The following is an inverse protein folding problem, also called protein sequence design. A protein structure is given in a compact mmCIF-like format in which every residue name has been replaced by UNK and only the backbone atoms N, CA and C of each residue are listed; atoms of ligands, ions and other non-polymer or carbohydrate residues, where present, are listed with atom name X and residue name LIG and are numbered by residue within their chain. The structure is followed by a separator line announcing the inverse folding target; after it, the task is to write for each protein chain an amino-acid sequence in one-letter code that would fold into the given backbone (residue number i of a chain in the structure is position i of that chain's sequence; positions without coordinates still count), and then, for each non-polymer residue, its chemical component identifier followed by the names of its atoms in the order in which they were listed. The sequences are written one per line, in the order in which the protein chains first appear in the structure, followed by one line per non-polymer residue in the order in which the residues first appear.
data_IF_471767133532
#
_entry.id   IF_471767133532
#
_cell.length_a   1.000
_cell.length_b   1.000
_cell.length_c   1.000
_cell.angle_alpha   90.00
_cell.angle_beta   90.00
_cell.angle_gamma   90.00
#
_symmetry.space_group_name_H-M   'P 1'
#
loop_
_entity.id
_entity.type
_entity.pdbx_description
1 polymer ?
#
# COMPACT_ATOMS: atom_id res chain seq x y z
N UNK A 1 7.97 -9.02 -6.68
CA UNK A 1 7.36 -9.64 -5.68
C UNK A 1 6.12 -8.77 -5.43
N UNK A 2 6.36 -7.76 -4.49
CA UNK A 2 5.42 -7.26 -3.90
C UNK A 2 4.11 -6.61 -5.19
N UNK A 3 4.70 -5.80 -5.79
CA UNK A 3 4.55 -5.00 -7.16
C UNK A 3 3.53 -6.29 -8.22
N UNK A 4 3.80 -7.53 -7.52
CA UNK A 4 2.88 -8.27 -8.75
C UNK A 4 1.26 -8.17 -8.64
N UNK A 5 1.07 -7.91 -7.20
CA UNK A 5 -0.04 -7.63 -6.21
C UNK A 5 -0.89 -6.86 -6.76
N UNK A 6 -0.70 -5.61 -7.58
CA UNK A 6 -1.28 -4.57 -8.27
C UNK A 6 -0.51 -4.98 -10.07
N UNK A 7 -0.56 -5.74 -10.55
CA UNK A 7 -0.14 -5.53 -11.86
C UNK A 7 1.02 -4.74 -12.38
N UNK A 8 1.75 -4.18 -11.09
CA UNK A 8 2.73 -3.08 -11.23
C UNK A 8 2.23 -1.74 -11.44
N UNK A 9 0.58 -1.92 -11.03
CA UNK A 9 0.24 -0.28 -11.33
C UNK A 9 -0.03 0.39 -9.63
N UNK A 10 0.07 1.78 -9.73
CA UNK A 10 -0.05 2.36 -8.77
C UNK A 10 -1.44 2.75 -8.21
N UNK A 11 -1.72 2.58 -6.94
CA UNK A 11 -3.08 2.65 -6.51
C UNK A 11 -3.06 4.04 -5.88
N UNK A 12 -4.04 4.99 -6.43
CA UNK A 12 -4.66 6.03 -5.72
C UNK A 12 -5.42 6.16 -4.95
N UNK A 13 -5.40 6.45 -4.20
CA UNK A 13 -6.46 7.42 -3.06
C UNK A 13 -7.18 8.42 -3.47
N UNK A 14 -8.24 7.96 -3.81
CA UNK A 14 -8.54 9.47 -3.92
C UNK A 14 -9.91 10.18 -3.19
N UNK A 15 -10.12 9.35 -2.06
CA UNK A 15 -11.20 10.03 -0.73
C UNK A 15 -9.42 10.10 0.23
N UNK A 16 -9.50 11.75 0.80
CA UNK A 16 -8.67 11.70 1.66
C UNK A 16 -9.04 11.32 3.12
N UNK A 17 -9.49 9.58 3.07
CA UNK A 17 -9.40 8.78 4.41
C UNK A 17 -8.18 8.16 4.97
N UNK A 18 -7.81 8.93 5.72
CA UNK A 18 -6.64 8.17 6.84
C UNK A 18 -5.80 6.46 7.05
N UNK A 19 -6.66 5.92 5.46
CA UNK A 19 -6.81 4.49 6.04
C UNK A 19 -5.16 3.84 6.36
N UNK A 20 -5.77 2.79 7.56
CA UNK A 20 -4.23 2.64 7.95
C UNK A 20 -4.19 0.69 7.99
N UNK A 21 -5.18 0.45 6.39
CA UNK A 21 -5.31 -1.08 5.74
C UNK A 21 -6.32 -1.40 4.66
N UNK A 22 -5.88 -2.15 3.90
CA UNK A 22 -6.58 -2.31 2.71
C UNK A 22 -7.02 -4.20 2.81
N UNK A 23 -8.05 -4.25 1.48
CA UNK A 23 -8.06 -5.48 1.33
C UNK A 23 -6.83 -6.23 0.77
N UNK A 24 -5.91 -5.04 -0.30
CA UNK A 24 -4.53 -5.66 -0.84
C UNK A 24 -3.56 -5.77 0.09
N UNK A 25 -3.86 -5.03 1.93
CA UNK A 25 -2.75 -5.26 2.28
C UNK A 25 -2.49 -6.32 3.16
N UNK A 26 -4.40 -6.41 3.29
CA UNK A 26 -4.45 -7.95 4.56
C UNK A 26 -4.18 -8.58 3.42
N UNK A 27 -3.97 -9.10 1.93
CA UNK A 27 -3.73 -10.39 1.35
C UNK A 27 -2.24 -10.60 1.10
N UNK A 28 -1.55 -9.29 1.11
CA UNK A 28 -0.24 -9.33 0.95
C UNK A 28 0.10 -9.74 2.86
N UNK A 29 -0.12 -9.49 3.80
CA UNK A 29 -0.17 -9.59 5.15
C UNK A 29 0.13 -11.11 5.38
N UNK A 30 -0.90 -11.99 4.68
CA UNK A 30 -1.71 -13.07 4.94
C UNK A 30 -0.56 -13.68 4.04
N UNK A 31 -0.18 -13.41 2.88
CA UNK A 31 0.72 -14.27 1.83
C UNK A 31 2.09 -14.53 2.85
N UNK A 32 2.78 -12.95 3.02
CA UNK A 32 3.53 -12.86 3.77
C UNK A 32 4.02 -13.70 4.98
N UNK A 33 2.90 -13.88 6.25
CA UNK A 33 2.90 -14.86 7.07
C UNK A 33 3.19 -16.15 6.53
N UNK A 34 2.21 -16.81 5.17
CA UNK A 34 2.04 -17.70 5.36
C UNK A 34 3.83 -18.43 4.67
N UNK A 35 4.81 -17.63 4.40
CA UNK A 35 5.73 -17.36 3.50
C UNK A 35 6.90 -17.86 5.04
N UNK A 36 6.35 -17.27 6.17
CA UNK A 36 7.17 -17.23 7.54
C UNK A 36 7.36 -15.99 7.79
N UNK A 37 7.27 -14.69 7.49
CA UNK A 37 7.73 -13.53 8.04
C UNK A 37 6.94 -12.90 9.19
N UNK A 38 7.57 -12.59 9.68
CA UNK A 38 7.25 -12.30 11.73
C UNK A 38 6.77 -10.68 11.40
N UNK A 39 6.18 -9.72 12.11
CA UNK A 39 5.87 -8.44 12.11
C UNK A 39 5.20 -8.02 10.39
N UNK A 40 4.41 -8.71 10.44
CA UNK A 40 3.36 -8.60 8.83
C UNK A 40 2.54 -8.55 9.13
N UNK A 41 1.91 -7.40 9.96
CA UNK A 41 0.42 -7.23 10.39
C UNK A 41 -0.07 -6.32 8.97
N UNK A 42 -1.27 -6.33 9.06
CA UNK A 42 -2.03 -5.64 7.61
C UNK A 42 -1.57 -4.18 8.00
N UNK A 43 -1.64 -3.69 8.96
CA UNK A 43 -0.96 -1.90 8.74
C UNK A 43 0.11 -2.02 9.00
N UNK A 44 1.34 -2.70 9.27
CA UNK A 44 2.50 -2.42 8.66
C UNK A 44 2.73 -2.96 7.02
N UNK A 45 2.24 -3.62 6.50
CA UNK A 45 1.71 -4.32 5.05
C UNK A 45 1.09 -2.44 4.41
N UNK A 46 0.26 -2.31 4.67
CA UNK A 46 -0.22 -1.04 4.65
C UNK A 46 0.79 0.05 4.06
N UNK A 47 1.41 0.61 5.23
CA UNK A 47 2.57 2.19 5.60
C UNK A 47 3.93 1.67 4.57
N UNK A 48 3.63 0.13 4.23
CA UNK A 48 4.86 -0.33 3.56
C UNK A 48 4.88 0.17 2.29
N UNK A 49 3.09 -0.38 1.71
CA UNK A 49 3.21 -0.31 0.36
C UNK A 49 2.85 1.21 -0.13
N UNK A 50 2.41 2.01 0.78
CA UNK A 50 2.72 3.75 1.01
C UNK A 50 4.25 4.01 0.78
N UNK A 51 4.94 4.14 1.41
CA UNK A 51 6.35 4.01 1.25
C UNK A 51 7.13 3.50 0.59
N UNK A 52 6.85 2.40 -0.43
CA UNK A 52 7.17 1.89 -1.71
C UNK A 52 6.28 2.29 -2.82
N UNK A 53 5.79 3.29 -3.30
CA UNK A 53 4.94 4.12 -3.70
C UNK A 53 3.86 2.79 -4.37
N UNK A 54 3.36 2.31 -4.04
CA UNK A 54 2.46 1.30 -4.85
C UNK A 54 1.37 1.76 -4.27
N UNK A 55 0.85 2.43 -2.98
CA UNK A 55 -0.43 3.38 -2.53
C UNK A 55 0.42 4.38 -2.70
N UNK A 56 -0.19 5.51 -3.42
CA UNK A 56 -0.22 7.22 -3.30
C UNK A 56 -1.66 7.44 -2.74
N UNK A 57 -1.11 7.83 -1.29
CA UNK A 57 -1.97 8.45 -0.33
C UNK A 57 -1.67 9.97 0.04
N UNK A 58 -1.21 10.21 -0.68
CA UNK A 58 -0.61 11.86 -0.62
C UNK A 58 -1.86 12.72 -0.40
N UNK A 59 -2.14 13.72 -0.06
CA UNK A 59 -3.31 14.32 -0.23
C UNK A 59 -3.65 15.12 -1.41
N UNK A 60 -4.17 15.91 -1.64
CA UNK A 60 -4.37 16.30 -2.99
C UNK A 60 -3.35 17.70 -2.86
N UNK A 61 -3.48 18.38 -1.97
CA UNK A 61 -2.44 19.77 -2.08
C UNK A 61 -0.98 19.33 -1.99
N UNK A 62 -0.89 18.24 -1.84
CA UNK A 62 0.32 17.70 -1.34
C UNK A 62 1.29 17.63 -3.25
N UNK A 63 2.43 18.69 -3.38
CA UNK A 63 3.05 18.60 -4.58
C UNK A 63 3.44 17.57 -5.11
N UNK A 64 3.66 16.39 -4.59
CA UNK A 64 3.90 15.17 -5.35
C UNK A 64 2.60 14.24 -5.49
N UNK A 65 1.53 14.27 -5.19
CA UNK A 65 0.47 14.05 -5.92
C UNK A 65 0.18 14.06 -7.21
N UNK A 66 0.43 14.68 -8.15
CA UNK A 66 0.85 14.24 -9.21
C UNK A 66 2.06 13.58 -9.81
N UNK A 67 2.93 13.88 -9.29
CA UNK A 67 4.17 13.04 -9.78
C UNK A 67 3.41 11.44 -10.03
N UNK A 68 2.86 10.57 -8.86
CA UNK A 68 2.99 9.52 -8.72
C UNK A 68 1.49 9.18 -9.16
N UNK A 69 0.86 9.36 -10.46
CA UNK A 69 0.31 8.55 -10.93
C UNK A 69 0.44 7.15 -11.90
#
# INVERSE_FOLDING_TARGET
YIWHFTDNQILVDTEENYLTNSPLSDKIAKDLKKRGMKFVGTTIIYSYLESIGIINNHIHECFRYEELK
#
